data_IF_836636486112
#
_entry.id   IF_836636486112
#
_cell.length_a   1.000
_cell.length_b   1.000
_cell.length_c   1.000
_cell.angle_alpha   90.00
_cell.angle_beta   90.00
_cell.angle_gamma   90.00
#
_symmetry.space_group_name_H-M   'P 1'
#
loop_
_entity.id
_entity.type
_entity.pdbx_description
1 polymer ?
#
# COMPACT_ATOMS: atom_id res chain seq x y z
N UNK A 1 6.58 16.58 -0.86
CA UNK A 1 6.03 15.92 -2.06
C UNK A 1 4.64 16.14 -1.68
N UNK A 2 3.96 17.15 -2.05
CA UNK A 2 2.32 17.16 -1.79
C UNK A 2 2.27 16.19 -2.90
N UNK A 3 1.09 15.47 -2.31
CA UNK A 3 0.09 14.97 -3.64
C UNK A 3 -0.68 15.44 -4.50
N UNK A 4 -1.01 15.42 -5.71
CA UNK A 4 -1.96 16.36 -6.31
C UNK A 4 -3.26 16.53 -6.16
N UNK A 5 -3.85 17.63 -5.96
CA UNK A 5 -4.99 18.61 -5.69
C UNK A 5 -5.63 17.75 -6.64
N UNK A 6 -6.72 17.25 -6.74
CA UNK A 6 -7.82 16.68 -7.56
C UNK A 6 -9.07 16.71 -7.77
N UNK A 7 -9.46 17.82 -6.29
CA UNK A 7 -10.57 18.01 -5.88
C UNK A 7 -11.51 18.79 -7.18
N UNK A 8 -10.60 19.41 -8.16
CA UNK A 8 -11.28 20.05 -9.58
C UNK A 8 -11.81 18.86 -10.48
N UNK A 9 -11.41 17.93 -10.39
CA UNK A 9 -11.07 16.65 -11.61
C UNK A 9 -12.32 15.63 -10.61
N UNK A 10 -12.40 15.23 -9.33
CA UNK A 10 -13.24 15.06 -9.25
C UNK A 10 -15.36 15.76 -9.27
N UNK A 11 -14.62 16.71 -9.19
CA UNK A 11 -16.12 17.71 -9.35
C UNK A 11 -16.43 17.71 -11.01
N UNK A 12 -15.76 17.34 -12.16
CA UNK A 12 -15.87 17.04 -13.32
C UNK A 12 -16.33 15.71 -13.44
N UNK A 13 -15.52 14.76 -13.40
CA UNK A 13 -16.00 13.71 -13.35
C UNK A 13 -17.34 13.21 -12.67
N UNK A 14 -17.82 13.57 -11.67
CA UNK A 14 -19.35 13.80 -11.20
C UNK A 14 -20.14 14.11 -12.48
N UNK A 15 -19.92 15.26 -12.91
CA UNK A 15 -20.33 15.47 -14.25
C UNK A 15 -20.40 14.78 -15.69
N UNK A 16 -19.89 13.61 -15.32
CA UNK A 16 -19.46 12.64 -16.69
C UNK A 16 -18.07 12.86 -17.48
N UNK A 17 -17.43 14.00 -17.08
CA UNK A 17 -15.96 14.11 -17.30
C UNK A 17 -15.22 12.98 -17.65
N UNK A 18 -14.84 12.11 -18.50
CA UNK A 18 -14.18 10.93 -18.72
C UNK A 18 -12.88 10.98 -18.16
N UNK A 19 -12.41 12.00 -18.97
CA UNK A 19 -10.67 12.25 -19.24
C UNK A 19 -10.16 12.84 -17.05
N UNK A 20 -11.24 13.86 -16.75
CA UNK A 20 -10.87 13.95 -15.28
C UNK A 20 -11.25 13.01 -14.48
N UNK A 21 -12.04 11.67 -14.71
CA UNK A 21 -12.20 10.44 -14.06
C UNK A 21 -10.67 10.03 -14.17
N UNK A 22 -9.89 10.04 -15.76
CA UNK A 22 -9.10 9.21 -15.67
C UNK A 22 -7.73 10.10 -15.06
N UNK A 23 -7.27 10.91 -15.06
CA UNK A 23 -6.75 11.97 -13.92
C UNK A 23 -6.61 11.48 -12.60
N UNK A 24 -7.98 11.29 -12.34
CA UNK A 24 -8.12 10.69 -10.83
C UNK A 24 -7.82 9.42 -10.53
N UNK A 25 -8.13 8.62 -11.67
CA UNK A 25 -7.83 6.91 -11.62
C UNK A 25 -5.71 7.08 -11.63
N UNK A 26 -5.11 7.65 -12.37
CA UNK A 26 -3.98 7.83 -12.62
C UNK A 26 -3.43 8.18 -11.25
N UNK A 27 -3.76 9.20 -10.62
CA UNK A 27 -3.26 9.86 -9.33
C UNK A 27 -3.80 8.77 -7.90
N UNK A 28 -4.58 7.98 -7.85
CA UNK A 28 -4.80 6.90 -7.05
C UNK A 28 -4.28 5.99 -6.94
N UNK A 29 -5.05 5.00 -8.27
CA UNK A 29 -4.81 3.26 -8.34
C UNK A 29 -3.38 3.06 -7.67
N UNK A 30 -2.19 3.79 -7.92
CA UNK A 30 -0.92 2.78 -7.66
C UNK A 30 -0.76 2.76 -6.20
N UNK A 31 -1.30 3.55 -5.19
CA UNK A 31 -1.35 3.84 -4.04
C UNK A 31 -2.28 3.00 -3.35
N UNK A 32 -3.75 3.14 -3.72
CA UNK A 32 -4.69 1.77 -3.27
C UNK A 32 -4.53 0.64 -3.97
N UNK A 33 -3.51 -0.44 -4.86
CA UNK A 33 -3.06 -1.19 -5.65
C UNK A 33 -2.20 -2.07 -4.48
N UNK A 34 -1.07 -0.59 -3.99
CA UNK A 34 -0.01 -0.96 -2.96
C UNK A 34 -0.59 -1.53 -1.93
N UNK A 35 -2.01 -0.48 -1.51
CA UNK A 35 -2.43 -0.42 -0.28
C UNK A 35 -3.27 -2.33 0.04
N UNK A 36 -3.70 -2.48 -1.17
CA UNK A 36 -4.32 -3.66 -1.69
C UNK A 36 -3.43 -5.60 -1.67
N UNK A 37 -2.28 -4.78 -2.37
CA UNK A 37 -0.86 -5.70 -2.72
C UNK A 37 -0.70 -6.20 -0.60
N UNK A 38 -0.07 -5.26 0.02
CA UNK A 38 -0.28 -5.95 1.40
C UNK A 38 -1.38 -6.92 2.30
N UNK A 39 -2.55 -5.77 1.86
CA UNK A 39 -3.75 -6.64 2.42
C UNK A 39 -4.30 -7.83 2.06
N UNK A 40 -4.23 -8.40 0.60
CA UNK A 40 -4.84 -9.65 -0.17
C UNK A 40 -3.73 -10.31 -1.04
N UNK A 41 -2.41 -9.80 -1.19
CA UNK A 41 -1.34 -10.10 -2.11
C UNK A 41 -1.87 -10.55 -3.37
N UNK A 42 -1.60 -11.16 -4.17
CA UNK A 42 -1.70 -11.31 -5.90
C UNK A 42 -3.17 -10.96 -6.02
N UNK A 43 -4.67 -11.33 -5.21
CA UNK A 43 -5.72 -10.94 -5.60
C UNK A 43 -6.24 -9.30 -5.69
N UNK A 44 -4.96 -8.65 -5.41
CA UNK A 44 -5.11 -6.96 -5.70
C UNK A 44 -5.63 -6.95 -6.60
N UNK A 45 -5.24 -7.21 -7.23
CA UNK A 45 -5.80 -6.26 -8.89
C UNK A 45 -7.65 -6.16 -9.30
N UNK A 46 -7.72 -7.94 -8.89
CA UNK A 46 -9.20 -8.05 -9.21
C UNK A 46 -9.75 -7.21 -7.85
N UNK A 47 -9.10 -7.11 -7.13
CA UNK A 47 -10.13 -6.23 -5.74
C UNK A 47 -9.78 -4.74 -5.78
N UNK A 48 -9.16 -4.96 -6.69
CA UNK A 48 -8.69 -2.91 -6.97
C UNK A 48 -9.89 -3.01 -8.17
N UNK A 49 -10.42 -3.85 -9.17
CA UNK A 49 -11.04 -3.67 -10.28
C UNK A 49 -12.45 -3.25 -9.83
N UNK A 50 -12.40 -4.47 -9.06
CA UNK A 50 -14.02 -4.51 -8.28
C UNK A 50 -14.51 -2.88 -7.09
N UNK A 51 -13.40 -2.57 -6.58
CA UNK A 51 -13.25 -1.98 -5.85
C UNK A 51 -13.49 -0.01 -6.52
N UNK A 52 -13.00 0.04 -7.52
CA UNK A 52 -12.73 0.98 -8.95
C UNK A 52 -14.31 1.17 -9.22
N UNK A 53 -15.02 0.12 -10.17
CA UNK A 53 -16.50 -0.28 -10.07
C UNK A 53 -17.30 0.47 -9.34
N UNK A 54 -17.06 0.29 -8.11
CA UNK A 54 -18.05 0.77 -7.30
C UNK A 54 -17.84 2.21 -6.90
N UNK A 55 -16.59 2.90 -6.78
CA UNK A 55 -15.62 4.22 -6.78
C UNK A 55 -16.82 4.87 -8.22
N UNK A 56 -16.52 4.30 -9.45
CA UNK A 56 -17.16 5.28 -10.08
C UNK A 56 -19.14 4.89 -10.73
N UNK A 57 -19.49 4.05 -9.54
CA UNK A 57 -21.13 3.98 -9.50
C UNK A 57 -21.42 5.42 -8.46
N UNK A 58 -20.68 5.26 -7.23
CA UNK A 58 -20.49 6.27 -6.19
C UNK A 58 -20.29 7.47 -6.47
N UNK A 59 -19.27 7.96 -7.22
CA UNK A 59 -18.88 8.90 -7.76
C UNK A 59 -19.81 10.30 -7.59
N UNK A 60 -21.10 10.28 -8.34
CA UNK A 60 -21.85 11.01 -8.39
C UNK A 60 -22.07 11.81 -6.49
N UNK A 61 -22.33 10.65 -5.96
CA UNK A 61 -22.95 10.79 -4.75
C UNK A 61 -21.85 11.57 -3.54
N UNK A 62 -20.54 11.21 -4.14
CA UNK A 62 -19.65 11.63 -3.19
C UNK A 62 -19.67 13.07 -2.53
N UNK A 63 -19.14 13.59 -1.71
CA UNK A 63 -18.69 14.90 -0.91
C UNK A 63 -17.35 14.79 -0.32
N UNK A 64 -16.64 15.90 -0.69
CA UNK A 64 -15.41 15.58 0.35
C UNK A 64 -14.21 16.45 -0.78
N UNK A 65 -13.12 17.33 0.27
CA UNK A 65 -12.34 17.42 -0.85
C UNK A 65 -11.42 16.17 -1.19
N UNK A 66 -10.41 16.27 -2.05
CA UNK A 66 -9.13 15.38 -2.20
C UNK A 66 -8.30 14.57 -1.23
N UNK A 67 -8.12 15.08 0.02
CA UNK A 67 -8.02 13.87 1.16
C UNK A 67 -9.28 12.91 1.57
N UNK A 68 -10.38 13.90 1.81
CA UNK A 68 -11.85 12.85 1.65
C UNK A 68 -11.90 11.85 0.63
N UNK A 69 -11.99 12.28 -0.55
CA UNK A 69 -11.64 11.32 -1.81
C UNK A 69 -10.76 10.16 -1.77
N UNK A 70 -9.82 10.26 -1.75
CA UNK A 70 -8.64 9.29 -1.14
C UNK A 70 -9.03 8.14 -0.23
N UNK A 71 -9.76 9.11 1.26
CA UNK A 71 -10.25 8.20 2.08
C UNK A 71 -11.42 7.09 2.12
N UNK A 72 -12.54 8.21 1.15
CA UNK A 72 -13.47 7.00 0.26
C UNK A 72 -12.91 5.81 -0.27
N UNK A 73 -12.72 5.97 -1.36
CA UNK A 73 -11.91 4.93 -2.52
C UNK A 73 -11.21 3.89 -1.67
N UNK A 74 -10.22 4.82 -0.13
CA UNK A 74 -9.40 3.66 0.65
C UNK A 74 -9.98 2.86 1.47
N UNK A 75 -11.14 3.40 2.01
CA UNK A 75 -12.85 2.57 2.62
C UNK A 75 -13.13 1.31 1.86
N UNK A 76 -13.36 2.04 0.84
CA UNK A 76 -14.27 0.57 -0.33
C UNK A 76 -13.26 -0.10 -0.44
N UNK A 77 -11.88 0.33 -1.08
CA UNK A 77 -11.24 -0.69 -1.41
C UNK A 77 -10.83 -1.59 -0.13
N UNK A 78 -10.76 -1.01 1.09
CA UNK A 78 -10.20 -1.86 2.12
C UNK A 78 -11.46 -3.21 2.40
N UNK A 79 -13.12 -2.37 2.50
CA UNK A 79 -13.98 -3.42 2.77
C UNK A 79 -14.52 -4.31 2.15
N UNK A 80 -13.82 -4.49 -0.04
CA UNK A 80 -13.87 -5.24 -0.92
C UNK A 80 -12.66 -6.37 -0.16
N UNK A 81 -11.55 -5.73 0.42
CA UNK A 81 -10.58 -6.33 0.58
C UNK A 81 -10.95 -7.63 1.88
N UNK A 82 -11.38 -7.14 2.60
CA UNK A 82 -12.01 -7.74 4.09
C UNK A 82 -13.07 -9.14 3.04
N UNK A 83 -13.72 -8.45 2.72
CA UNK A 83 -14.87 -9.23 2.09
C UNK A 83 -14.40 -10.49 1.35
N UNK A 84 -13.25 -10.22 0.72
CA UNK A 84 -12.50 -11.35 0.01
C UNK A 84 -12.02 -12.48 0.62
N UNK A 85 -10.98 -11.74 1.74
CA UNK A 85 -10.81 -12.54 2.85
C UNK A 85 -11.56 -13.43 3.71
N UNK A 86 -12.74 -13.02 3.53
CA UNK A 86 -13.59 -13.63 4.48
C UNK A 86 -14.45 -14.60 3.64
N UNK A 87 -14.91 -14.50 2.25
CA UNK A 87 -14.84 -15.24 1.08
C UNK A 87 -14.18 -16.69 1.07
N UNK A 88 -12.81 -16.38 0.68
CA UNK A 88 -11.47 -17.35 1.19
C UNK A 88 -11.62 -18.26 2.25
N UNK A 89 -11.64 -17.92 3.42
CA UNK A 89 -11.88 -18.60 4.38
C UNK A 89 -13.04 -19.52 4.89
N UNK A 90 -14.09 -19.10 4.21
CA UNK A 90 -15.64 -19.90 4.22
C UNK A 90 -15.62 -21.03 2.73
N UNK A 91 -14.86 -21.10 2.40
CA UNK A 91 -14.42 -21.59 1.28
C UNK A 91 -12.89 -22.05 1.02
N UNK A 92 -12.18 -23.24 1.93
CA UNK A 92 -10.91 -23.46 1.88
C UNK A 92 -11.00 -24.12 0.33
N UNK A 93 -10.35 -23.35 -1.14
CA UNK A 93 -10.16 -24.57 -1.93
C UNK A 93 -8.92 -25.01 -1.31
N UNK A 94 -8.87 -26.58 -1.51
CA UNK A 94 -7.74 -27.78 -0.97
C UNK A 94 -7.03 -27.31 -2.11
N UNK A 95 -5.71 -26.49 -1.35
CA UNK A 95 -4.10 -26.33 -1.67
C UNK A 95 -3.38 -26.03 -0.69
N UNK A 96 -3.22 -27.90 -0.65
CA UNK A 96 -1.80 -28.23 0.43
C UNK A 96 -0.88 -28.52 -0.23
N UNK A 97 0.48 -28.04 -0.29
CA UNK A 97 1.43 -27.11 0.41
C UNK A 97 2.33 -26.09 -0.32
N UNK A 98 2.69 -24.62 0.76
CA UNK A 98 3.47 -23.83 0.11
C UNK A 98 4.93 -24.76 0.20
N UNK A 99 4.93 -25.11 -1.13
CA UNK A 99 6.36 -25.42 -1.18
C UNK A 99 7.03 -24.04 -1.81
N UNK A 100 8.13 -23.92 -1.15
CA UNK A 100 9.22 -22.76 -1.33
C UNK A 100 9.70 -22.62 -2.85
N UNK A 101 8.89 -22.09 -3.54
CA UNK A 101 9.71 -21.43 -4.93
C UNK A 101 10.38 -19.93 -4.69
N UNK A 102 11.47 -20.02 -4.61
CA UNK A 102 12.69 -19.34 -5.18
C UNK A 102 12.93 -20.08 -6.41
N UNK A 103 12.11 -18.87 -7.04
CA UNK A 103 11.75 -18.65 -9.13
C UNK A 103 12.98 -17.22 -8.79
N UNK A 104 14.15 -17.37 -9.45
CA UNK A 104 14.93 -16.07 -9.60
C UNK A 104 14.69 -15.73 -10.92
N UNK A 105 14.08 -14.91 -11.71
CA UNK A 105 14.43 -14.47 -13.32
C UNK A 105 15.49 -14.00 -13.87
N UNK A 106 15.80 -14.82 -14.55
CA UNK A 106 17.80 -14.22 -15.58
C UNK A 106 16.92 -12.92 -15.86
N UNK A 107 18.36 -12.68 -16.60
CA UNK A 107 18.43 -10.61 -16.68
C UNK A 107 18.02 -10.59 -18.49
N UNK A 108 17.18 -9.51 -18.72
CA UNK A 108 17.57 -8.81 -19.89
C UNK A 108 16.41 -7.56 -19.39
N UNK A 109 17.46 -6.53 -19.75
CA UNK A 109 17.17 -5.19 -20.19
C UNK A 109 15.89 -3.96 -19.43
N UNK A 110 16.80 -3.51 -18.15
CA UNK A 110 15.81 -2.41 -18.09
C UNK A 110 16.38 -1.88 -16.71
N UNK A 111 17.96 -1.66 -16.66
CA UNK A 111 18.55 -1.65 -15.01
C UNK A 111 18.05 0.22 -13.99
N UNK A 112 17.60 0.87 -15.07
CA UNK A 112 16.50 2.05 -14.43
C UNK A 112 15.49 2.24 -13.74
N UNK A 113 14.55 1.01 -14.29
CA UNK A 113 13.17 1.01 -13.73
C UNK A 113 13.18 -0.34 -13.18
N UNK A 114 14.18 -0.98 -12.99
CA UNK A 114 14.10 -2.45 -12.12
C UNK A 114 14.50 -1.79 -11.10
N UNK A 115 15.40 -0.61 -10.84
CA UNK A 115 16.29 -0.72 -9.05
C UNK A 115 14.99 0.31 -8.49
N UNK A 116 14.07 0.93 -9.04
CA UNK A 116 13.00 1.56 -8.35
C UNK A 116 11.41 0.95 -8.20
N UNK A 117 11.50 -0.13 -8.96
CA UNK A 117 10.33 -1.20 -9.26
C UNK A 117 10.56 -1.85 -7.61
N UNK A 118 11.83 -2.40 -7.81
CA UNK A 118 12.97 -3.58 -6.82
C UNK A 118 13.00 -2.85 -5.29
N UNK A 119 12.99 -1.40 -5.33
CA UNK A 119 12.59 -0.65 -3.97
C UNK A 119 11.59 -0.54 -3.31
N UNK A 120 10.40 -0.50 -4.47
CA UNK A 120 9.09 -0.50 -3.97
C UNK A 120 8.54 -1.49 -3.64
N UNK A 121 8.73 -3.02 -4.31
CA UNK A 121 8.72 -4.07 -3.85
C UNK A 121 8.86 -4.63 -2.45
N UNK A 122 10.29 -4.38 -2.31
CA UNK A 122 11.08 -4.50 -1.15
C UNK A 122 10.19 -3.77 -0.02
N UNK A 123 10.08 -2.24 -0.25
CA UNK A 123 9.58 -1.85 0.77
C UNK A 123 7.82 -2.08 1.06
N UNK A 124 7.19 -2.71 -0.14
CA UNK A 124 6.03 -3.71 -0.16
C UNK A 124 5.86 -4.55 1.00
N UNK A 125 7.09 -5.41 0.50
CA UNK A 125 7.41 -6.87 1.75
C UNK A 125 7.63 -6.79 3.00
N UNK A 126 8.34 -5.78 3.20
CA UNK A 126 8.87 -5.15 4.86
C UNK A 126 7.15 -4.80 5.30
N UNK A 127 6.39 -4.24 4.94
CA UNK A 127 5.43 -3.31 5.19
C UNK A 127 4.62 -4.35 5.70
N UNK A 128 4.47 -5.68 4.91
CA UNK A 128 3.12 -6.83 4.70
C UNK A 128 3.76 -7.73 6.21
N UNK A 129 5.53 -7.64 6.18
CA UNK A 129 6.00 -7.96 7.66
C UNK A 129 5.50 -7.34 8.96
N UNK A 130 5.17 -6.28 8.93
CA UNK A 130 4.40 -5.26 10.41
C UNK A 130 3.41 -6.15 10.74
N UNK A 131 2.68 -5.97 11.89
CA UNK A 131 1.57 -6.33 12.42
C UNK A 131 0.53 -5.42 11.73
N UNK A 132 -0.51 -6.30 11.09
CA UNK A 132 -1.74 -5.44 10.50
C UNK A 132 -1.84 -4.33 10.43
N UNK A 133 -2.34 -4.09 11.84
CA UNK A 133 -2.56 -2.61 12.53
C UNK A 133 -1.40 -1.31 12.18
N UNK A 134 -0.12 -1.76 12.53
CA UNK A 134 1.17 -0.84 11.74
C UNK A 134 1.17 -0.54 9.95
N UNK A 135 1.06 -1.80 9.54
CA UNK A 135 1.09 -2.01 7.82
C UNK A 135 -0.16 -1.13 7.47
N UNK A 136 -1.47 -1.26 7.76
CA UNK A 136 -2.18 -0.42 7.59
C UNK A 136 -2.12 0.69 7.86
N UNK A 137 -2.06 1.51 9.31
CA UNK A 137 -1.41 2.96 9.19
C UNK A 137 -0.61 3.47 8.54
N UNK A 138 0.53 2.83 8.11
CA UNK A 138 1.81 3.30 7.02
C UNK A 138 1.28 3.69 5.88
N UNK A 139 0.52 2.36 5.65
CA UNK A 139 0.07 2.78 3.77
C UNK A 139 -1.02 4.16 3.47
N UNK A 140 -1.92 4.24 4.33
CA UNK A 140 -3.20 4.86 4.54
C UNK A 140 -2.50 6.17 5.08
N UNK A 141 -1.40 6.45 5.66
CA UNK A 141 -0.79 7.94 5.73
C UNK A 141 0.35 8.46 4.91
N UNK A 142 1.26 7.01 4.34
CA UNK A 142 2.41 7.47 3.62
C UNK A 142 2.37 7.43 2.43
N UNK A 143 1.63 5.87 1.89
CA UNK A 143 0.81 5.62 0.55
C UNK A 143 0.11 6.30 0.00
N UNK A 144 -1.16 6.27 0.87
CA UNK A 144 -2.41 6.90 -0.01
C UNK A 144 -2.07 8.55 -0.17
N UNK A 145 -1.22 8.94 1.46
CA UNK A 145 -1.15 10.21 2.00
C UNK A 145 -2.24 11.04 2.68
N UNK A 146 -3.60 9.81 3.69
CA UNK A 146 -4.35 10.74 4.01
C UNK A 146 -3.66 11.23 5.66
N UNK A 147 -4.63 12.37 5.81
CA UNK A 147 -4.66 12.63 7.08
C UNK A 147 -4.58 11.56 8.27
N UNK A 148 -4.39 12.17 9.63
CA UNK A 148 -4.77 10.83 10.45
C UNK A 148 -6.28 10.79 11.17
N UNK A 149 -6.64 11.69 10.95
CA UNK A 149 -8.54 11.46 11.36
C UNK A 149 -8.85 10.95 9.97
N UNK A 150 -8.69 11.31 8.88
CA UNK A 150 -9.46 10.69 7.36
C UNK A 150 -8.95 8.80 7.27
N UNK A 151 -7.32 8.85 7.89
CA UNK A 151 -6.98 7.55 8.00
C UNK A 151 -7.45 6.86 9.10
N UNK A 152 -8.22 7.37 10.39
CA UNK A 152 -8.92 6.78 11.05
C UNK A 152 -10.00 6.37 10.81
N UNK A 153 -11.13 6.92 10.37
CA UNK A 153 -12.46 6.97 9.83
C UNK A 153 -11.87 5.71 8.72
N UNK A 154 -10.92 5.10 7.86
CA UNK A 154 -10.63 4.22 7.06
C UNK A 154 -10.79 2.76 8.02
N UNK A 155 -9.88 3.20 9.08
CA UNK A 155 -9.98 2.40 10.05
C UNK A 155 -10.61 1.72 11.02
N UNK A 156 -11.61 2.59 11.87
CA UNK A 156 -12.45 2.91 12.74
C UNK A 156 -11.77 2.98 13.77
N UNK A 157 -10.68 3.84 13.84
CA UNK A 157 -9.83 4.20 15.03
C UNK A 157 -9.52 5.79 15.51
N UNK A 158 -9.70 6.16 16.40
CA UNK A 158 -8.95 7.47 16.59
C UNK A 158 -7.96 7.67 15.98
N UNK A 159 -7.64 9.17 15.53
CA UNK A 159 -6.71 9.65 15.23
C UNK A 159 -5.57 9.27 15.75
N UNK A 160 -5.18 9.99 17.50
CA UNK A 160 -4.29 9.28 17.78
C UNK A 160 -3.55 8.00 17.96
N UNK A 161 -4.50 7.07 17.62
CA UNK A 161 -4.30 5.64 17.70
C UNK A 161 -3.73 4.98 16.27
N UNK A 162 -3.99 6.17 15.32
CA UNK A 162 -3.01 5.96 14.04
C UNK A 162 -2.00 6.72 13.53
N UNK A 163 -1.78 7.76 14.67
CA UNK A 163 -0.37 8.06 14.48
C UNK A 163 0.58 7.29 15.12
N UNK A 164 0.55 7.00 16.25
CA UNK A 164 1.47 5.88 17.00
C UNK A 164 1.26 4.63 16.46
N UNK A 165 0.23 4.03 15.85
CA UNK A 165 0.24 2.59 14.75
C UNK A 165 1.29 2.96 13.70
N UNK A 166 1.13 4.36 13.03
CA UNK A 166 1.72 5.12 12.32
C UNK A 166 3.66 4.76 12.24
N UNK A 167 3.42 5.73 13.29
CA UNK A 167 4.96 5.82 14.25
C UNK A 167 6.01 4.51 14.55
N UNK A 168 4.89 3.48 15.04
CA UNK A 168 5.55 2.46 15.33
C UNK A 168 6.04 1.37 14.58
N UNK A 169 5.14 1.54 13.40
CA UNK A 169 5.28 0.71 11.92
C UNK A 169 6.71 1.43 11.24
N UNK A 170 6.78 3.08 11.32
CA UNK A 170 7.96 3.60 10.64
C UNK A 170 9.38 3.25 10.70
N UNK A 171 9.18 3.22 12.40
CA UNK A 171 10.45 2.84 13.47
C UNK A 171 11.00 1.29 13.33
N UNK A 172 9.57 0.50 12.98
CA UNK A 172 10.12 -0.80 12.76
C UNK A 172 10.49 -1.08 11.37
N UNK A 173 10.27 -0.41 10.71
CA UNK A 173 10.82 -0.41 8.92
C UNK A 173 12.22 0.19 9.16
N UNK A 174 12.45 1.16 9.83
CA UNK A 174 13.87 1.86 9.91
C UNK A 174 14.90 0.85 10.51
N UNK A 175 14.27 0.23 11.62
CA UNK A 175 15.38 -0.52 12.43
C UNK A 175 15.43 -2.11 11.24
N UNK A 176 14.83 -2.83 10.40
CA UNK A 176 15.01 -3.22 9.90
C UNK A 176 15.92 -2.95 8.64
N UNK A 177 16.08 -2.03 8.11
CA UNK A 177 16.34 -1.57 7.05
C UNK A 177 18.45 -1.14 7.38
N UNK A 178 18.33 -0.75 8.94
CA UNK A 178 19.47 -0.57 9.56
C UNK A 178 20.31 -1.44 10.18
N UNK A 179 19.40 -2.75 10.05
CA UNK A 179 20.22 -3.89 10.56
C UNK A 179 20.87 -4.56 9.10
N UNK A 180 20.20 -4.40 8.06
CA UNK A 180 20.50 -5.07 6.89
C UNK A 180 21.35 -3.84 6.05
N UNK A 181 21.80 -2.74 6.71
CA UNK A 181 22.98 -2.35 6.14
C UNK A 181 24.31 -1.88 6.91
N UNK A 182 24.78 -2.91 7.79
CA UNK A 182 25.69 -3.14 8.40
C UNK A 182 26.53 -3.84 7.76
N UNK A 183 27.13 -3.48 6.71
CA UNK A 183 28.60 -4.65 6.49
C UNK A 183 29.41 -4.78 7.60
N UNK A 184 29.36 -6.10 7.85
CA UNK A 184 29.97 -6.71 9.22
C UNK A 184 31.43 -5.84 9.81
N UNK A 185 32.23 -6.28 10.04
CA UNK A 185 33.14 -5.12 10.64
C UNK A 185 34.33 -6.05 10.19
N UNK A 186 35.42 -5.49 9.51
CA UNK A 186 36.90 -5.46 9.64
C UNK A 186 37.22 -4.96 11.24
N UNK A 187 36.97 -5.85 12.07
CA UNK A 187 37.88 -6.15 13.69
C UNK A 187 38.97 -6.58 12.77
N UNK A 188 40.21 -6.08 13.39
CA UNK A 188 41.58 -6.46 12.91
C UNK A 188 41.71 -7.89 12.58
N UNK A 189 42.82 -9.03 12.33
CA UNK A 189 43.38 -9.68 13.19
C UNK A 189 44.78 -9.09 11.79
N UNK A 190 46.19 -9.35 12.38
CA UNK A 190 47.53 -8.99 12.09
C UNK A 190 48.24 -7.94 12.05
N UNK A 191 48.86 -7.28 12.82
CA UNK A 191 50.48 -7.77 13.37
C UNK A 191 50.41 -7.99 14.69
N UNK A 192 50.78 -8.89 15.14
CA UNK A 192 51.72 -9.48 16.09
C UNK A 192 53.38 -9.09 15.40
N UNK A 193 53.57 -8.58 15.99
CA UNK A 193 55.16 -8.48 16.33
C UNK A 193 56.16 -9.09 15.71
N UNK A 194 57.23 -9.14 14.84
CA UNK A 194 58.42 -9.64 14.90
C UNK A 194 59.15 -7.86 14.07
#
# INVERSE_FOLDING_TARGET
MGLADISLDVAKAQRGDEDAFKVIYRAVQPGLLRYLRVLVGDDAEDVASEAWLQIARDLPSFRGDSNGFRGWAATIARHRALDHIRRQRRRPQHDVPVEQMTDLPSPDDTAGRALETLSTDTAIRLIAGLPRDQAEAVLLRVVIGLDAQTAGRVLGKRAGAVRTAAYRGLRRLAEQLGADGNPAGEDGQDDTMC
#
